data_IF_237318864692
#
_entry.id   IF_237318864692
#
_cell.length_a   1.000
_cell.length_b   1.000
_cell.length_c   1.000
_cell.angle_alpha   90.00
_cell.angle_beta   90.00
_cell.angle_gamma   90.00
#
_symmetry.space_group_name_H-M   'P 1'
#
loop_
_entity.id
_entity.type
_entity.pdbx_description
1 polymer ?
#
# COMPACT_ATOMS: atom_id res chain seq x y z
N UNK A 1 -7.72 2.34 36.61
CA UNK A 1 -8.16 2.23 35.35
C UNK A 1 -7.34 3.11 34.74
N UNK A 2 -6.48 2.90 33.28
CA UNK A 2 -6.02 4.18 32.51
C UNK A 2 -7.19 4.56 31.59
N UNK A 3 -7.40 5.64 31.50
CA UNK A 3 -8.14 5.70 30.66
C UNK A 3 -7.22 6.66 29.51
N UNK A 4 -6.88 6.10 28.09
CA UNK A 4 -7.06 6.93 27.09
C UNK A 4 -6.85 6.35 25.97
N UNK A 5 -7.12 6.78 24.80
CA UNK A 5 -8.04 8.43 24.31
C UNK A 5 -9.00 8.19 23.21
N UNK A 6 -10.19 8.62 23.28
CA UNK A 6 -11.17 8.96 22.79
C UNK A 6 -11.10 9.98 21.80
N UNK A 7 -9.58 9.85 20.94
CA UNK A 7 -9.13 10.86 20.11
C UNK A 7 -9.14 9.25 18.83
N UNK A 8 -8.81 7.92 18.80
CA UNK A 8 -9.03 7.15 18.07
C UNK A 8 -10.60 7.01 17.45
N UNK A 9 -11.13 7.27 18.40
CA UNK A 9 -12.84 7.15 17.56
C UNK A 9 -12.77 8.34 16.70
N UNK A 10 -12.62 9.50 17.04
CA UNK A 10 -12.72 11.11 15.94
C UNK A 10 -12.37 10.36 14.60
N UNK A 11 -11.59 10.02 14.02
CA UNK A 11 -10.17 9.50 12.51
C UNK A 11 -11.58 8.51 12.41
N UNK A 12 -12.02 7.34 13.19
CA UNK A 12 -12.74 6.62 12.43
C UNK A 12 -14.13 7.23 11.67
N UNK A 13 -14.44 8.21 12.40
CA UNK A 13 -16.02 8.92 11.96
C UNK A 13 -15.73 9.61 10.79
N UNK A 14 -14.46 9.56 10.08
CA UNK A 14 -14.42 11.09 9.13
C UNK A 14 -14.43 9.78 7.72
N UNK A 15 -15.01 8.69 7.62
CA UNK A 15 -15.96 7.78 6.38
C UNK A 15 -14.45 7.42 5.69
N UNK A 16 -14.99 6.37 4.57
CA UNK A 16 -13.92 5.92 3.46
C UNK A 16 -12.88 6.31 3.14
N UNK A 17 -12.83 7.85 3.15
CA UNK A 17 -11.60 8.25 2.21
C UNK A 17 -10.26 7.88 3.29
N UNK A 18 -10.59 8.39 4.80
CA UNK A 18 -9.43 8.81 6.13
C UNK A 18 -9.45 7.17 6.70
N UNK A 19 -10.51 5.79 6.84
CA UNK A 19 -9.74 4.78 7.24
C UNK A 19 -9.31 3.83 6.24
N UNK A 20 -9.63 4.25 5.00
CA UNK A 20 -8.75 3.26 3.94
C UNK A 20 -7.37 4.45 3.52
N UNK A 21 -7.22 5.26 4.15
CA UNK A 21 -5.43 5.56 3.76
C UNK A 21 -4.43 4.96 3.76
N UNK A 22 -4.50 4.08 5.07
CA UNK A 22 -3.54 2.84 5.09
C UNK A 22 -4.14 1.87 5.61
N UNK A 23 -3.44 0.66 5.75
CA UNK A 23 -3.23 -0.37 6.43
C UNK A 23 -3.74 -0.30 7.76
N UNK A 24 -2.45 0.95 8.36
CA UNK A 24 -2.70 1.27 9.89
C UNK A 24 -4.12 1.80 10.60
N UNK A 25 -4.14 2.94 9.96
CA UNK A 25 -5.66 3.32 9.92
C UNK A 25 -6.97 2.42 9.82
N UNK A 26 -6.92 1.21 9.00
CA UNK A 26 -7.75 0.78 8.51
C UNK A 26 -7.86 -0.27 9.71
N UNK A 27 -6.85 -1.02 10.50
CA UNK A 27 -6.66 -1.67 11.02
C UNK A 27 -7.13 -1.33 12.82
N UNK A 28 -6.59 0.06 13.08
CA UNK A 28 -6.69 0.73 14.50
C UNK A 28 -8.51 1.09 14.14
N UNK A 29 -9.35 1.27 12.93
CA UNK A 29 -10.91 1.47 12.97
C UNK A 29 -11.45 0.43 12.66
N UNK A 30 -11.11 -0.91 12.63
CA UNK A 30 -11.45 -2.38 12.28
C UNK A 30 -12.71 -1.93 11.12
N UNK A 31 -11.87 -1.25 10.15
CA UNK A 31 -11.99 -1.26 8.71
C UNK A 31 -11.50 -2.12 7.51
N UNK A 32 -10.53 -2.99 8.06
CA UNK A 32 -10.12 -3.58 7.02
C UNK A 32 -10.80 -4.53 6.22
N UNK A 33 -11.88 -5.06 6.80
CA UNK A 33 -12.42 -5.75 5.28
C UNK A 33 -13.11 -4.85 3.92
N UNK A 34 -13.92 -3.99 5.11
CA UNK A 34 -13.93 -2.50 4.13
C UNK A 34 -13.00 -2.18 3.12
N UNK A 35 -12.18 -1.70 3.51
CA UNK A 35 -10.88 -1.63 2.39
C UNK A 35 -11.00 -1.88 1.54
N UNK A 36 -10.12 -3.93 1.85
CA UNK A 36 -10.14 -4.40 0.67
C UNK A 36 -11.20 -4.87 -0.07
N UNK A 37 -12.64 -4.50 0.21
CA UNK A 37 -13.46 -5.05 -0.89
C UNK A 37 -14.51 -3.86 -1.57
N UNK A 38 -13.88 -2.92 -0.98
CA UNK A 38 -14.60 -1.30 -1.76
C UNK A 38 -13.31 -0.28 -2.37
N UNK A 39 -11.99 -0.36 -1.98
CA UNK A 39 -10.68 0.83 -2.39
C UNK A 39 -9.97 0.40 -2.76
N UNK A 40 -9.43 -1.21 -1.76
CA UNK A 40 -7.95 -1.62 -2.54
C UNK A 40 -8.09 -2.44 -3.97
N UNK A 41 -9.09 -3.06 -3.85
CA UNK A 41 -9.09 -4.11 -5.07
C UNK A 41 -10.03 -3.55 -6.29
N UNK A 42 -10.05 -2.31 -6.32
CA UNK A 42 -10.28 -1.32 -7.56
C UNK A 42 -9.46 -1.50 -8.51
N UNK A 43 -9.84 -1.34 -10.09
CA UNK A 43 -8.57 -1.24 -10.85
C UNK A 43 -7.99 -0.06 -10.88
N UNK A 44 -6.66 -0.20 -10.73
CA UNK A 44 -5.42 0.60 -11.23
C UNK A 44 -4.80 1.06 -12.27
N UNK A 45 -4.41 2.44 -12.19
CA UNK A 45 -3.15 2.94 -13.15
C UNK A 45 -2.07 2.08 -13.47
N UNK A 46 -1.54 1.80 -14.33
CA UNK A 46 -0.09 1.15 -14.72
C UNK A 46 0.62 2.30 -14.43
N UNK A 47 1.64 1.74 -13.35
CA UNK A 47 2.89 2.88 -12.81
C UNK A 47 3.72 1.92 -12.60
N UNK A 48 5.47 2.39 -12.52
CA UNK A 48 6.24 1.67 -12.53
C UNK A 48 6.41 1.41 -10.94
N UNK A 49 5.87 2.08 -9.63
CA UNK A 49 5.91 1.71 -8.38
C UNK A 49 4.91 0.89 -8.44
N UNK A 50 3.41 0.68 -8.89
CA UNK A 50 2.44 -0.21 -8.44
C UNK A 50 3.26 -1.77 -9.11
N UNK A 51 3.48 -1.43 -10.14
CA UNK A 51 4.22 -3.12 -11.24
C UNK A 51 5.31 -3.51 -10.31
N UNK A 52 6.24 -2.71 -9.80
CA UNK A 52 7.42 -2.85 -8.83
C UNK A 52 6.55 -3.82 -7.54
N UNK A 53 5.82 -2.96 -6.98
CA UNK A 53 5.13 -3.71 -5.55
C UNK A 53 4.42 -4.72 -5.67
N UNK A 54 3.62 -4.62 -7.02
CA UNK A 54 2.71 -6.01 -7.56
C UNK A 54 3.46 -7.91 -7.85
N UNK A 55 5.38 -7.14 -8.41
CA UNK A 55 5.91 -8.14 -8.23
C UNK A 55 6.40 -8.62 -6.96
N UNK A 56 7.16 -7.78 -6.15
CA UNK A 56 7.44 -7.66 -5.25
C UNK A 56 6.83 -8.87 -4.04
N UNK A 57 5.21 -8.36 -3.91
CA UNK A 57 4.26 -9.09 -3.42
C UNK A 57 3.95 -10.56 -3.60
N UNK A 58 4.26 -10.91 -5.01
CA UNK A 58 4.04 -11.85 -5.93
C UNK A 58 4.77 -12.81 -5.24
N UNK A 59 6.12 -12.61 -5.10
CA UNK A 59 7.35 -12.93 -4.77
C UNK A 59 7.71 -14.14 -3.35
N UNK A 60 7.08 -12.68 -2.49
CA UNK A 60 6.73 -12.92 -1.07
C UNK A 60 5.95 -13.87 -0.74
N UNK A 61 4.71 -14.27 -1.43
CA UNK A 61 3.13 -14.70 -1.06
C UNK A 61 4.27 -16.10 -1.68
N UNK A 62 4.77 -15.82 -2.78
CA UNK A 62 5.20 -17.73 -3.76
C UNK A 62 6.09 -18.77 -2.72
N UNK A 63 7.25 -17.50 -2.50
CA UNK A 63 8.00 -17.92 -1.17
C UNK A 63 7.50 -18.11 -0.02
N UNK A 64 6.25 -17.44 0.47
CA UNK A 64 5.50 -18.32 1.88
C UNK A 64 4.88 -19.80 1.59
N UNK A 65 4.48 -19.98 0.53
CA UNK A 65 3.89 -21.35 -0.21
C UNK A 65 4.82 -22.50 0.24
N UNK A 66 6.11 -22.05 -0.21
CA UNK A 66 7.28 -23.12 -0.13
C UNK A 66 7.79 -22.87 1.35
N UNK A 67 7.26 -22.90 2.40
CA UNK A 67 7.33 -22.79 3.89
C UNK A 67 8.76 -21.65 3.86
N UNK A 68 9.48 -20.62 3.01
CA UNK A 68 10.30 -19.84 3.21
C UNK A 68 9.72 -19.05 5.01
N UNK A 69 10.61 -18.81 5.55
CA UNK A 69 10.84 -17.84 7.38
C UNK A 69 10.37 -16.25 6.51
N UNK A 70 10.09 -15.93 7.26
CA UNK A 70 10.11 -14.11 7.47
C UNK A 70 11.34 -13.68 7.06
N UNK A 71 12.03 -13.89 8.21
CA UNK A 71 14.01 -13.99 7.69
C UNK A 71 14.33 -13.99 6.30
N UNK A 72 13.86 -15.35 5.65
CA UNK A 72 14.34 -15.75 4.50
C UNK A 72 13.79 -14.29 3.76
N UNK A 73 12.49 -14.25 3.90
CA UNK A 73 12.09 -13.07 2.64
C UNK A 73 12.46 -11.67 2.91
N UNK A 74 12.68 -11.32 3.91
CA UNK A 74 13.63 -10.55 4.29
C UNK A 74 15.03 -10.47 3.73
N UNK A 75 16.14 -11.26 3.88
CA UNK A 75 17.43 -11.60 3.48
C UNK A 75 17.01 -11.34 1.77
N UNK A 76 16.59 -11.97 1.33
CA UNK A 76 16.11 -11.90 -0.26
C UNK A 76 15.83 -11.12 -0.85
N UNK A 77 14.50 -9.42 -0.10
CA UNK A 77 14.66 -8.41 -0.56
C UNK A 77 15.81 -7.50 -0.33
N UNK A 78 16.57 -7.56 0.97
CA UNK A 78 17.43 -6.55 1.56
C UNK A 78 18.82 -7.24 -0.15
N UNK A 79 19.10 -8.64 -0.46
CA UNK A 79 19.82 -8.33 -1.67
C UNK A 79 19.57 -8.18 -2.65
N UNK A 80 18.01 -8.01 -2.98
CA UNK A 80 17.09 -7.32 -4.41
C UNK A 80 17.86 -5.90 -3.98
N UNK A 81 17.75 -5.42 -3.18
CA UNK A 81 18.19 -3.66 -3.41
C UNK A 81 19.14 -3.89 -3.57
N UNK A 82 20.22 -4.33 -2.97
CA UNK A 82 21.99 -4.41 -3.71
C UNK A 82 22.26 -4.36 -4.96
N UNK A 83 21.35 -5.71 -5.76
CA UNK A 83 21.90 -5.19 -7.03
C UNK A 83 21.17 -3.93 -8.21
N UNK A 84 20.79 -2.73 -6.84
CA UNK A 84 20.00 -1.90 -8.32
C UNK A 84 21.40 -0.69 -7.83
N UNK A 85 22.02 -0.46 -9.86
CA UNK A 85 22.86 -0.02 -9.61
C UNK A 85 23.22 1.60 -9.54
N UNK A 86 22.06 2.34 -8.66
CA UNK A 86 21.87 3.48 -7.98
C UNK A 86 22.10 3.49 -6.37
N UNK A 87 23.05 4.22 -5.86
CA UNK A 87 23.26 3.63 -4.33
C UNK A 87 21.95 4.84 -3.49
N UNK A 88 21.30 5.55 -4.17
CA UNK A 88 20.19 6.18 -3.61
C UNK A 88 18.80 5.55 -4.03
N UNK A 89 19.03 4.80 -4.93
CA UNK A 89 17.79 3.78 -4.92
C UNK A 89 17.93 2.73 -4.51
N UNK A 90 18.96 1.91 -4.08
CA UNK A 90 19.20 1.18 -3.30
C UNK A 90 19.04 1.35 -1.84
N UNK A 91 19.17 2.60 -0.96
CA UNK A 91 18.82 3.46 -0.21
C UNK A 91 17.29 3.24 0.32
N UNK A 92 17.04 3.97 -0.88
CA UNK A 92 15.24 3.73 -0.49
C UNK A 92 14.42 2.82 -0.94
N UNK A 93 15.45 2.03 -1.63
CA UNK A 93 14.73 0.47 -1.86
C UNK A 93 14.42 -0.52 -0.03
N UNK A 94 15.69 -0.27 0.60
CA UNK A 94 15.77 -0.97 1.66
C UNK A 94 15.15 0.09 2.85
N UNK A 95 14.78 0.84 2.92
CA UNK A 95 13.91 1.83 3.67
C UNK A 95 12.66 1.58 3.21
N UNK A 96 12.11 1.24 2.27
CA UNK A 96 10.58 0.60 1.77
C UNK A 96 10.72 -0.90 2.32
N UNK A 97 11.90 -1.57 2.29
CA UNK A 97 11.64 -2.99 2.75
C UNK A 97 11.08 -3.02 4.43
N UNK A 98 12.20 -2.29 5.18
CA UNK A 98 12.14 -2.38 6.47
C UNK A 98 10.65 -1.46 6.84
N UNK A 99 10.27 -0.33 6.33
CA UNK A 99 9.07 0.13 6.67
C UNK A 99 8.06 -0.85 6.40
N UNK A 100 7.55 -1.78 4.85
CA UNK A 100 6.99 -2.05 4.76
C UNK A 100 6.32 -3.79 5.04
N UNK A 101 7.73 -4.24 5.00
CA UNK A 101 7.50 -5.73 4.99
C UNK A 101 7.03 -6.15 6.37
N UNK A 102 7.21 -6.17 7.53
CA UNK A 102 6.62 -6.62 8.58
C UNK A 102 5.30 -6.37 8.59
N UNK A 103 4.35 -4.98 8.12
CA UNK A 103 2.94 -5.19 7.89
C UNK A 103 2.53 -6.02 6.60
N UNK A 104 3.32 -6.28 5.50
CA UNK A 104 2.98 -6.64 4.39
C UNK A 104 2.60 -8.67 4.97
N UNK A 105 4.19 -9.09 5.64
CA UNK A 105 3.58 -10.67 6.23
C UNK A 105 2.67 -10.57 6.83
N UNK A 106 2.44 -9.60 7.96
CA UNK A 106 1.30 -10.09 9.01
C UNK A 106 -0.02 -9.92 7.55
N UNK A 107 -0.48 -8.48 6.71
CA UNK A 107 -1.26 -9.11 6.15
C UNK A 107 -1.52 -10.22 4.63
N UNK A 108 -0.30 -10.37 4.12
CA UNK A 108 -0.35 -11.98 4.36
C UNK A 108 -0.97 -13.30 4.65
N UNK A 109 -0.28 -13.41 5.59
CA UNK A 109 -0.96 -13.92 6.64
C UNK A 109 -2.70 -13.86 7.01
N UNK A 110 -2.63 -12.99 7.15
CA UNK A 110 -4.32 -12.01 7.47
C UNK A 110 -5.14 -11.97 6.50
N UNK A 111 -5.14 -12.48 5.09
CA UNK A 111 -6.43 -12.76 4.41
C UNK A 111 -6.14 -11.90 3.12
N UNK A 112 -5.24 -11.00 3.35
CA UNK A 112 -4.94 -10.39 1.70
C UNK A 112 -4.16 -11.03 0.62
N UNK A 113 -4.40 -11.73 0.16
CA UNK A 113 -4.09 -12.78 -0.81
C UNK A 113 -3.47 -11.80 -2.15
N UNK A 114 -4.20 -10.92 -2.54
CA UNK A 114 -4.37 -10.25 -3.51
C UNK A 114 -2.82 -9.39 -3.90
N UNK A 115 -1.74 -9.19 -4.77
CA UNK A 115 -0.79 -8.46 -4.91
C UNK A 115 -1.94 -6.75 -5.03
N UNK A 116 -2.94 -6.60 -6.03
CA UNK A 116 -2.88 -5.25 -6.32
C UNK A 116 -3.85 -4.76 -4.69
N UNK A 117 -4.38 -5.82 -3.95
CA UNK A 117 -4.79 -4.72 -3.13
C UNK A 117 -3.78 -4.41 -2.08
N UNK A 118 -2.40 -5.26 -1.88
CA UNK A 118 -1.64 -4.79 -0.97
C UNK A 118 -0.88 -3.35 -1.16
N UNK A 119 -0.45 -3.75 -2.78
CA UNK A 119 -0.18 -2.33 -3.34
C UNK A 119 -0.97 -0.87 -3.03
N UNK A 120 -2.40 -1.33 -3.72
CA UNK A 120 -3.11 -0.47 -3.31
C UNK A 120 -3.64 0.58 -1.96
N UNK A 121 -3.04 -0.36 -0.80
CA UNK A 121 -3.52 -0.35 0.88
C UNK A 121 -2.11 0.58 1.10
N UNK A 122 -0.57 0.42 0.32
CA UNK A 122 0.64 0.98 0.25
C UNK A 122 0.73 2.19 -0.45
N UNK A 123 -0.55 2.80 -1.22
CA UNK A 123 -0.62 3.83 -2.12
C UNK A 123 0.31 3.24 -2.94
N UNK A 124 1.23 2.44 -3.53
CA UNK A 124 1.77 2.48 -4.78
C UNK A 124 0.76 2.08 -6.19
N UNK A 125 -0.27 1.75 -5.72
CA UNK A 125 -1.10 1.79 -6.75
C UNK A 125 -2.46 2.48 -6.67
N UNK A 126 -2.14 3.44 -7.82
CA UNK A 126 -3.30 4.77 -7.86
C UNK A 126 -4.61 4.19 -8.49
N UNK A 127 -5.94 4.07 -7.93
CA UNK A 127 -6.99 3.53 -8.34
C UNK A 127 -7.29 4.66 -10.11
N UNK A 128 -7.48 3.85 -10.92
CA UNK A 128 -7.95 4.09 -12.25
C UNK A 128 -8.97 5.45 -11.87
N UNK A 129 -10.40 5.38 -11.03
CA UNK A 129 -11.09 6.59 -10.97
C UNK A 129 -10.41 7.31 -9.76
N UNK A 130 -9.72 7.13 -9.23
CA UNK A 130 -8.94 8.67 -8.59
C UNK A 130 -8.23 9.41 -9.18
N UNK A 131 -7.60 8.91 -10.58
CA UNK A 131 -6.30 9.13 -11.51
C UNK A 131 -7.39 9.91 -12.44
N UNK A 132 -8.43 9.30 -13.27
CA UNK A 132 -9.46 10.26 -13.50
C UNK A 132 -10.06 11.18 -13.22
N UNK A 133 -10.54 11.15 -12.48
CA UNK A 133 -11.07 12.27 -11.31
C UNK A 133 -9.74 13.43 -11.48
N UNK A 134 -8.52 13.62 -11.07
CA UNK A 134 -7.88 14.12 -10.87
C UNK A 134 -7.52 14.78 -12.35
N UNK A 135 -7.36 14.08 -13.43
CA UNK A 135 -6.87 14.63 -14.98
C UNK A 135 -8.63 15.36 -14.99
N UNK A 136 -9.70 15.38 -14.73
CA UNK A 136 -10.82 16.15 -14.84
C UNK A 136 -10.72 17.44 -14.32
N UNK A 137 -10.36 17.42 -13.25
CA UNK A 137 -9.88 18.66 -12.54
C UNK A 137 -9.37 19.23 -12.73
N UNK A 138 -7.68 18.81 -13.26
CA UNK A 138 -6.88 20.09 -14.27
C UNK A 138 -7.38 20.54 -14.91
N UNK A 139 -7.94 19.84 -16.29
CA UNK A 139 -8.62 19.94 -17.31
C UNK A 139 -9.20 21.31 -17.14
N UNK A 140 -10.32 21.73 -16.11
CA UNK A 140 -11.27 22.40 -15.63
C UNK A 140 -10.31 23.41 -15.08
N UNK A 141 -9.06 23.43 -14.38
CA UNK A 141 -8.70 24.39 -13.98
C UNK A 141 -8.08 25.47 -15.24
N UNK A 142 -7.52 24.18 -16.10
CA UNK A 142 -6.36 24.83 -17.48
C UNK A 142 -7.55 25.76 -18.28
N UNK A 143 -8.90 25.03 -18.41
CA UNK A 143 -9.99 25.92 -19.50
C UNK A 143 -10.11 26.76 -18.42
N UNK A 144 -10.45 26.94 -17.35
CA UNK A 144 -10.41 28.58 -16.61
C UNK A 144 -9.89 29.60 -16.31
N UNK A 145 -8.37 29.16 -16.94
CA UNK A 145 -7.50 29.99 -16.80
C UNK A 145 -7.92 31.62 -17.60
N UNK A 146 -7.69 32.65 -16.81
CA UNK A 146 -7.65 33.70 -17.50
C UNK A 146 -6.56 34.33 -18.12
N UNK A 147 -6.75 34.70 -19.59
CA UNK A 147 -5.70 35.39 -20.42
C UNK A 147 -4.39 36.12 -19.07
#
# INVERSE_FOLDING_TARGET
>A
AVASPVLGLKECTRGSAVWCQNVKTAADCGALKHCLQTVWNKPTVKSLPCDICKDVITAAGDMLKDNATEQEILVYLEKTCDWLPNPNLSASCREMVDSYLPVILDMIKGQMSHPGEVCSALNLCESLQKHLAELNHQKQLESNKIP
#
